data_IF_948816555535
#
_entry.id   IF_948816555535
#
_cell.length_a   1.000
_cell.length_b   1.000
_cell.length_c   1.000
_cell.angle_alpha   90.00
_cell.angle_beta   90.00
_cell.angle_gamma   90.00
#
_symmetry.space_group_name_H-M   'P 1'
#
loop_
_entity.id
_entity.type
_entity.pdbx_description
1 polymer ?
#
# COMPACT_ATOMS: atom_id res chain seq x y z
N UNK A 1 6.87 18.73 16.31
CA UNK A 1 7.31 19.17 15.18
C UNK A 1 6.67 18.15 14.26
N UNK A 2 5.81 18.00 13.16
CA UNK A 2 5.62 17.35 11.99
C UNK A 2 6.53 16.98 11.29
N UNK A 3 7.37 15.87 11.36
CA UNK A 3 8.02 15.60 10.34
C UNK A 3 7.35 15.55 9.08
N UNK A 4 7.91 16.23 8.06
CA UNK A 4 7.46 16.47 6.73
C UNK A 4 7.64 14.66 5.99
N UNK A 5 7.25 13.86 5.50
CA UNK A 5 7.12 12.74 5.06
C UNK A 5 8.53 13.01 3.80
N UNK A 6 9.22 12.76 4.36
CA UNK A 6 10.38 12.65 3.48
C UNK A 6 10.38 12.47 2.02
N UNK A 7 9.12 11.13 1.64
CA UNK A 7 8.33 10.21 0.59
C UNK A 7 7.16 11.41 -0.33
N UNK A 8 8.39 11.75 -1.73
CA UNK A 8 7.15 11.95 -2.55
C UNK A 8 6.41 11.18 -3.54
N UNK A 9 5.19 11.25 -3.79
CA UNK A 9 3.71 10.65 -5.02
C UNK A 9 5.22 10.14 -5.78
N UNK A 10 5.97 11.09 -6.47
CA UNK A 10 7.06 10.79 -7.35
C UNK A 10 8.22 9.51 -6.99
N UNK A 11 8.22 9.37 -5.46
CA UNK A 11 9.33 8.12 -5.75
C UNK A 11 8.71 7.51 -5.80
N UNK A 12 7.12 6.93 -5.03
CA UNK A 12 6.26 6.02 -5.16
C UNK A 12 6.30 5.31 -6.68
N UNK A 13 5.44 6.32 -7.30
CA UNK A 13 5.35 5.46 -8.77
C UNK A 13 7.05 5.43 -9.20
N UNK A 14 7.91 5.93 -9.05
CA UNK A 14 9.14 5.28 -9.01
C UNK A 14 9.05 3.64 -9.14
N UNK A 15 9.12 3.41 -8.11
CA UNK A 15 9.14 2.32 -7.37
C UNK A 15 8.19 1.32 -7.94
N UNK A 16 6.89 1.37 -7.82
CA UNK A 16 6.20 0.63 -8.69
C UNK A 16 6.40 0.66 -10.22
N UNK A 17 6.42 1.13 -10.76
CA UNK A 17 7.24 0.96 -11.99
C UNK A 17 8.54 0.01 -11.98
N UNK A 18 9.73 0.55 -11.47
CA UNK A 18 10.67 -0.88 -11.10
C UNK A 18 10.03 -1.80 -11.05
N UNK A 19 9.13 -1.92 -9.56
CA UNK A 19 8.81 -3.54 -9.39
C UNK A 19 7.98 -4.11 -10.94
N UNK A 20 7.25 -3.56 -11.56
CA UNK A 20 6.41 -3.68 -12.92
C UNK A 20 7.16 -4.37 -13.80
N UNK A 21 8.43 -3.20 -14.00
CA UNK A 21 9.46 -3.35 -15.16
C UNK A 21 10.49 -4.75 -14.57
N UNK A 22 10.41 -5.29 -13.37
CA UNK A 22 10.93 -6.36 -13.30
C UNK A 22 10.23 -7.48 -13.16
N UNK A 23 8.35 -7.78 -13.74
CA UNK A 23 7.70 -8.99 -13.71
C UNK A 23 7.17 -9.06 -12.43
N UNK A 24 7.42 -7.81 -11.21
CA UNK A 24 6.48 -8.58 -9.76
C UNK A 24 5.84 -7.45 -9.86
N UNK A 25 4.37 -8.79 -9.59
CA UNK A 25 3.27 -8.54 -9.03
C UNK A 25 3.26 -7.86 -7.59
N UNK A 26 2.77 -6.79 -7.53
CA UNK A 26 2.38 -5.46 -6.67
C UNK A 26 1.05 -5.59 -5.47
N UNK A 27 1.15 -6.39 -4.70
CA UNK A 27 0.00 -6.40 -3.94
C UNK A 27 -0.67 -5.71 -2.95
N UNK A 28 0.38 -4.80 -2.52
CA UNK A 28 0.06 -3.73 -1.51
C UNK A 28 1.31 -2.64 -1.78
N UNK A 29 0.73 -1.69 -1.28
CA UNK A 29 2.07 -0.02 -1.23
C UNK A 29 1.75 0.50 -0.19
N UNK A 30 2.30 0.01 0.77
CA UNK A 30 2.98 1.13 2.41
C UNK A 30 3.69 2.25 2.27
N UNK A 31 2.28 3.47 2.17
CA UNK A 31 3.46 5.14 2.46
C UNK A 31 3.77 5.22 3.72
N UNK A 32 4.88 5.27 4.37
CA UNK A 32 5.11 5.48 5.76
C UNK A 32 6.05 7.39 5.22
N UNK A 33 6.03 7.83 6.40
CA UNK A 33 7.18 8.89 6.02
C UNK A 33 8.56 9.15 6.20
N UNK A 34 9.22 7.56 6.35
CA UNK A 34 10.44 7.87 5.90
C UNK A 34 10.54 6.27 4.87
N UNK A 35 9.83 5.60 4.28
CA UNK A 35 9.90 4.82 3.29
C UNK A 35 8.49 4.41 2.50
N UNK A 36 8.93 4.08 1.08
CA UNK A 36 7.80 3.25 0.70
C UNK A 36 8.11 1.74 0.71
N UNK A 37 7.46 1.41 0.80
CA UNK A 37 7.13 -0.80 1.04
C UNK A 37 6.19 -1.26 -0.25
N UNK A 38 6.95 -1.95 -1.13
CA UNK A 38 6.13 -2.58 -1.96
C UNK A 38 6.15 -4.30 -1.42
N UNK A 39 4.55 -4.43 -1.61
CA UNK A 39 4.31 -5.90 -0.65
C UNK A 39 3.96 -6.93 -2.34
N UNK A 40 5.20 -7.37 -2.66
CA UNK A 40 4.53 -8.51 -3.50
C UNK A 40 4.14 -9.86 -3.59
N UNK A 41 2.63 -10.00 -4.31
CA UNK A 41 1.96 -10.85 -3.92
C UNK A 41 2.16 -12.43 -4.48
N UNK A 42 1.92 -13.00 -4.24
CA UNK A 42 1.93 -14.39 -4.89
C UNK A 42 0.97 -14.51 -6.11
N UNK A 43 1.02 -14.72 -7.00
CA UNK A 43 0.07 -15.06 -8.33
C UNK A 43 -1.10 -16.03 -7.47
N UNK A 44 -2.21 -15.38 -7.80
CA UNK A 44 -3.64 -15.93 -7.11
C UNK A 44 -3.83 -15.96 -5.41
N UNK A 45 -3.65 -14.73 -4.95
CA UNK A 45 -3.87 -14.59 -3.42
C UNK A 45 -5.09 -14.15 -3.31
N UNK A 46 -5.94 -14.11 -2.75
CA UNK A 46 -7.17 -13.52 -2.22
C UNK A 46 -7.14 -12.22 -2.17
N UNK A 47 -7.95 -11.60 -2.52
CA UNK A 47 -7.96 -10.06 -2.11
C UNK A 47 -8.19 -9.66 -0.85
N UNK A 48 -7.43 -9.32 0.61
CA UNK A 48 -7.55 -9.45 1.75
C UNK A 48 -8.63 -8.17 1.71
N UNK A 49 -9.67 -8.49 2.37
CA UNK A 49 -10.87 -7.25 2.55
C UNK A 49 -10.10 -6.32 3.87
N UNK A 50 -10.10 -5.15 3.09
CA UNK A 50 -9.28 -3.39 3.78
C UNK A 50 -10.20 -3.17 4.73
N UNK A 51 -11.60 -3.78 4.97
CA UNK A 51 -12.94 -3.19 5.66
C UNK A 51 -13.34 -4.73 6.66
N UNK A 52 -12.82 -4.68 7.92
CA UNK A 52 -13.25 -5.24 8.97
C UNK A 52 -13.82 -4.86 9.99
N UNK A 53 -14.02 -3.26 9.48
CA UNK A 53 -15.07 -2.84 10.52
C UNK A 53 -16.93 -3.04 10.15
N UNK A 54 -17.27 -4.24 11.33
CA UNK A 54 -18.41 -4.30 11.18
C UNK A 54 -19.31 -3.04 11.52
N UNK A 55 -20.29 -3.33 10.52
CA UNK A 55 -21.59 -2.19 10.57
C UNK A 55 -21.71 -1.49 11.83
N UNK A 56 -21.97 -0.37 11.86
CA UNK A 56 -22.08 0.63 13.19
C UNK A 56 -23.54 0.29 13.57
N UNK A 57 -23.54 -0.26 15.09
CA UNK A 57 -24.78 -0.11 15.48
C UNK A 57 -25.66 0.74 15.21
N UNK A 58 -26.95 0.57 15.38
CA UNK A 58 -27.96 1.62 15.37
C UNK A 58 -27.98 2.18 17.16
N UNK A 59 -28.32 3.19 16.79
CA UNK A 59 -28.56 3.30 18.58
C UNK A 59 -30.36 2.97 18.82
N UNK A 60 -29.75 2.55 20.11
CA UNK A 60 -31.49 2.21 20.41
C UNK A 60 -32.24 3.69 21.21
#
# INVERSE_FOLDING_TARGET
>A
MTKRAGITQSEMKRAIKAATECGLEISEVIMTADSVRLIFGEIDEPPKPDNTAAPKEWPR
#
